data_IF_720353662891
#
_entry.id   IF_720353662891
#
_cell.length_a   1.000
_cell.length_b   1.000
_cell.length_c   1.000
_cell.angle_alpha   90.00
_cell.angle_beta   90.00
_cell.angle_gamma   90.00
#
_symmetry.space_group_name_H-M   'P 1'
#
loop_
_entity.id
_entity.type
_entity.pdbx_description
1 polymer ?
#
# COMPACT_ATOMS: atom_id res chain seq x y z
N UNK A 1 -11.58 21.20 7.98
CA UNK A 1 -12.21 20.99 9.47
C UNK A 1 -13.47 19.94 8.93
N UNK A 2 -13.46 18.56 9.42
CA UNK A 2 -14.45 17.56 9.43
C UNK A 2 -15.93 17.94 10.26
N UNK A 3 -16.93 17.90 9.23
CA UNK A 3 -18.27 18.61 10.15
C UNK A 3 -19.12 17.30 10.62
N UNK A 4 -19.38 17.40 11.66
CA UNK A 4 -19.98 15.94 12.14
C UNK A 4 -21.65 15.83 11.66
N UNK A 5 -22.04 17.04 11.85
CA UNK A 5 -23.58 17.54 11.91
C UNK A 5 -24.19 17.49 10.17
N UNK A 6 -23.02 17.97 9.33
CA UNK A 6 -23.31 18.44 7.92
C UNK A 6 -22.71 17.90 6.58
N UNK A 7 -23.68 17.37 5.61
CA UNK A 7 -23.40 16.91 5.15
C UNK A 7 -22.03 18.04 4.43
N UNK A 8 -21.24 17.42 3.36
CA UNK A 8 -19.68 17.93 2.45
C UNK A 8 -20.51 18.38 1.62
N UNK A 9 -20.49 19.21 0.83
CA UNK A 9 -20.82 19.75 -0.41
C UNK A 9 -20.35 20.07 -1.30
N UNK A 10 -19.06 20.65 -0.92
CA UNK A 10 -17.44 20.67 -1.95
C UNK A 10 -16.45 19.52 -1.71
N UNK A 11 -15.59 19.34 -2.63
CA UNK A 11 -14.72 18.45 -2.35
C UNK A 11 -13.54 19.21 -1.97
N UNK A 12 -12.55 18.99 -0.66
CA UNK A 12 -11.76 19.57 -0.01
C UNK A 12 -10.39 19.85 -1.01
N UNK A 13 -10.29 21.30 -1.18
CA UNK A 13 -9.61 21.61 -2.54
C UNK A 13 -8.04 21.88 -1.91
N UNK A 14 -7.31 20.92 -1.21
CA UNK A 14 -6.53 20.27 -0.64
C UNK A 14 -5.36 19.10 -0.89
N UNK A 15 -4.88 19.22 -1.95
CA UNK A 15 -4.06 18.21 -2.28
C UNK A 15 -2.57 19.07 -2.37
N UNK A 16 -1.63 17.59 -1.71
CA UNK A 16 -0.57 17.98 -1.23
C UNK A 16 0.46 16.48 -2.38
N UNK A 17 1.12 17.62 -3.09
CA UNK A 17 2.25 16.20 -3.42
C UNK A 17 2.97 15.50 -2.43
N UNK A 18 2.68 14.38 -2.31
CA UNK A 18 4.04 13.50 -1.25
C UNK A 18 5.25 13.29 -1.92
N UNK A 19 6.30 14.28 -1.37
CA UNK A 19 7.81 13.81 -1.64
C UNK A 19 8.17 12.89 -2.03
N UNK A 20 8.67 12.76 -2.98
CA UNK A 20 9.87 11.63 -3.62
C UNK A 20 10.81 11.19 -2.53
N UNK A 21 11.05 9.56 -2.10
CA UNK A 21 11.47 9.61 -1.01
C UNK A 21 10.96 9.11 0.42
N UNK A 22 9.51 10.27 0.24
CA UNK A 22 8.49 10.24 1.67
C UNK A 22 7.69 9.20 1.47
N UNK A 23 7.14 8.43 2.49
CA UNK A 23 6.20 7.49 2.83
C UNK A 23 5.18 8.51 3.56
N UNK A 24 4.15 7.85 3.09
CA UNK A 24 2.75 8.13 3.86
C UNK A 24 1.75 7.12 4.15
N UNK A 25 0.82 7.76 5.29
CA UNK A 25 -0.13 6.57 5.47
C UNK A 25 -1.44 6.69 4.78
N UNK A 26 -1.49 5.64 3.81
CA UNK A 26 -2.63 5.65 2.97
C UNK A 26 -3.84 5.01 3.28
N UNK A 27 -4.80 5.87 3.29
CA UNK A 27 -5.77 5.42 3.53
C UNK A 27 -6.70 4.89 2.33
N UNK A 28 -7.33 3.25 2.83
CA UNK A 28 -8.41 2.86 2.01
C UNK A 28 -9.76 3.19 1.78
N UNK A 29 -10.11 3.67 2.47
CA UNK A 29 -11.38 4.52 2.18
C UNK A 29 -11.53 5.64 0.84
N UNK A 30 -10.61 6.30 0.77
CA UNK A 30 -10.72 7.41 0.19
C UNK A 30 -9.54 7.26 -0.75
N UNK A 31 -9.57 6.81 -1.97
CA UNK A 31 -8.22 5.73 -2.76
C UNK A 31 -9.08 5.93 -4.10
N UNK A 32 -7.94 6.92 -4.75
CA UNK A 32 -8.45 6.47 -6.12
C UNK A 32 -6.63 6.88 -6.99
N UNK A 33 -6.96 5.85 -7.92
CA UNK A 33 -5.27 5.42 -8.70
C UNK A 33 -5.69 5.42 -10.27
N UNK A 34 -4.81 5.49 -11.07
CA UNK A 34 -4.68 5.25 -12.51
C UNK A 34 -3.88 3.13 -12.86
N UNK A 35 -5.12 2.52 -13.20
CA UNK A 35 -5.76 1.36 -13.25
C UNK A 35 -4.20 1.15 -13.97
N UNK A 36 -3.81 1.70 -14.87
CA UNK A 36 -2.86 1.42 -15.75
C UNK A 36 -1.15 1.57 -15.41
N UNK A 37 -1.23 2.66 -14.89
CA UNK A 37 -0.11 2.79 -14.54
C UNK A 37 0.69 2.43 -13.04
N UNK A 38 -0.39 1.85 -12.22
CA UNK A 38 -0.13 1.84 -10.78
C UNK A 38 -1.11 0.11 -10.41
N UNK A 39 -2.10 0.02 -11.31
CA UNK A 39 -3.12 -0.97 -10.59
C UNK A 39 -2.36 -2.29 -10.30
N UNK A 40 -1.37 -3.01 -10.60
CA UNK A 40 -0.77 -4.35 -10.03
C UNK A 40 0.07 -4.14 -8.93
N UNK A 41 0.77 -2.91 -8.44
CA UNK A 41 0.64 -2.72 -7.15
C UNK A 41 -0.38 -2.22 -6.04
N UNK A 42 -1.43 -2.00 -6.09
CA UNK A 42 -2.61 -1.77 -5.47
C UNK A 42 -2.94 -2.97 -4.81
N UNK A 43 -2.37 -4.21 -4.20
CA UNK A 43 -2.14 -4.87 -3.11
C UNK A 43 -2.22 -4.72 -1.80
N UNK A 44 -3.44 -5.13 -0.98
CA UNK A 44 -3.44 -4.65 0.49
C UNK A 44 -3.00 -6.23 1.08
N UNK A 45 -2.32 -7.11 0.55
CA UNK A 45 -1.81 -8.07 1.49
C UNK A 45 -2.84 -8.86 1.85
N UNK A 46 -2.16 -9.91 2.89
CA UNK A 46 -3.24 -11.11 3.22
C UNK A 46 -4.04 -10.30 4.20
N UNK A 47 -5.62 -10.38 3.81
CA UNK A 47 -6.32 -9.83 4.81
C UNK A 47 -7.24 -11.06 5.21
N UNK A 48 -7.59 -10.75 6.57
CA UNK A 48 -9.16 -11.65 6.63
C UNK A 48 -8.94 -12.15 7.84
N UNK A 49 -9.44 -13.13 8.54
CA UNK A 49 -9.33 -13.18 10.37
C UNK A 49 -8.26 -14.46 10.06
N UNK A 50 -7.40 -13.82 11.48
CA UNK A 50 -6.19 -14.52 11.64
C UNK A 50 -4.74 -13.51 11.11
N UNK A 51 -5.18 -13.33 10.15
CA UNK A 51 -4.37 -12.12 9.48
C UNK A 51 -3.34 -10.76 10.18
N UNK A 52 -1.88 -11.12 10.82
CA UNK A 52 -1.62 -10.19 11.86
C UNK A 52 -1.22 -9.34 11.48
N UNK A 53 -1.14 -8.30 10.18
CA UNK A 53 -1.07 -7.55 9.77
C UNK A 53 -2.48 -6.31 10.07
N UNK A 54 -3.64 -6.73 10.52
CA UNK A 54 -4.63 -6.23 11.05
C UNK A 54 -5.13 -4.85 9.93
N UNK A 55 -4.85 -4.03 10.32
CA UNK A 55 -5.25 -2.01 10.75
C UNK A 55 -4.06 -1.59 9.76
N UNK A 56 -3.10 -2.50 9.18
CA UNK A 56 -1.96 -1.44 8.73
C UNK A 56 -1.90 -1.92 7.36
N UNK A 57 -2.53 -2.73 6.48
CA UNK A 57 -3.07 -2.99 5.36
C UNK A 57 -2.76 -1.85 4.44
N UNK A 58 -3.50 -1.31 4.72
CA UNK A 58 -3.71 0.24 3.63
C UNK A 58 -2.52 0.88 3.48
N UNK A 59 -1.64 1.22 4.83
CA UNK A 59 -0.29 2.05 4.08
C UNK A 59 0.63 0.91 4.11
N UNK A 60 0.37 -0.11 3.95
CA UNK A 60 1.22 -1.26 3.71
C UNK A 60 0.99 -1.08 2.17
N UNK A 61 0.18 -1.00 1.64
CA UNK A 61 -0.31 -1.01 -0.10
C UNK A 61 0.45 0.37 -0.29
N UNK A 62 -0.36 1.56 0.72
CA UNK A 62 0.41 2.87 0.32
C UNK A 62 2.30 2.92 0.52
N UNK A 63 3.43 2.09 1.30
CA UNK A 63 4.63 1.86 0.95
C UNK A 63 4.79 1.33 -0.23
N UNK A 64 4.05 0.35 -0.64
CA UNK A 64 4.40 -0.67 -1.84
C UNK A 64 4.65 0.42 -3.16
N UNK A 65 3.15 0.69 -3.62
CA UNK A 65 3.16 1.76 -4.59
C UNK A 65 3.91 2.99 -4.34
N UNK A 66 3.92 3.55 -3.38
CA UNK A 66 4.74 4.73 -3.18
C UNK A 66 6.51 4.54 -4.05
N UNK A 67 6.77 3.58 -3.46
CA UNK A 67 8.71 3.12 -3.61
C UNK A 67 8.41 3.07 -4.92
N UNK A 68 7.42 2.40 -5.52
CA UNK A 68 7.52 2.13 -6.86
C UNK A 68 7.11 3.06 -7.95
N UNK A 69 5.95 4.07 -8.04
CA UNK A 69 5.62 5.47 -8.13
C UNK A 69 6.64 6.13 -7.99
N UNK A 70 7.98 6.14 -6.83
CA UNK A 70 9.16 7.07 -7.40
C UNK A 70 10.05 6.58 -7.98
N UNK A 71 10.27 5.31 -8.12
CA UNK A 71 11.56 4.57 -9.18
C UNK A 71 10.82 4.33 -10.73
N UNK A 72 9.46 4.64 -11.04
CA UNK A 72 8.91 5.22 -12.11
C UNK A 72 8.62 6.50 -12.74
N UNK A 73 8.75 7.57 -11.79
CA UNK A 73 8.82 8.58 -12.23
C UNK A 73 7.40 9.12 -11.84
N UNK A 74 6.61 8.10 -11.34
CA UNK A 74 4.76 8.75 -11.10
C UNK A 74 4.82 9.54 -9.55
N UNK A 75 3.67 10.65 -9.44
CA UNK A 75 3.50 11.29 -8.68
C UNK A 75 2.17 10.56 -7.62
N UNK A 76 2.82 10.69 -5.97
CA UNK A 76 1.38 10.33 -5.13
C UNK A 76 1.16 11.60 -4.21
N UNK A 77 -0.41 11.96 -4.24
CA UNK A 77 -1.06 12.90 -3.81
C UNK A 77 -1.70 12.88 -2.62
N UNK A 78 -1.69 13.52 -1.60
CA UNK A 78 -2.44 12.94 -0.45
C UNK A 78 -3.66 14.30 0.01
N UNK A 79 -4.68 14.25 0.87
CA UNK A 79 -5.49 15.56 0.96
C UNK A 79 -5.59 15.22 2.22
N UNK A 80 -6.65 16.30 3.32
CA UNK A 80 -6.95 16.44 4.27
C UNK A 80 -8.12 15.25 4.46
N UNK A 81 -8.16 15.06 5.97
CA UNK A 81 -9.33 14.11 6.04
C UNK A 81 -10.67 14.36 6.12
N UNK A 82 -11.22 13.77 4.96
CA UNK A 82 -13.09 14.65 4.34
C UNK A 82 -13.97 14.29 5.25
N UNK A 83 -13.83 12.78 5.91
CA UNK A 83 -15.23 12.08 6.65
C UNK A 83 -14.79 12.05 7.86
N UNK A 84 -15.68 12.18 8.64
CA UNK A 84 -15.71 12.07 9.95
C UNK A 84 -16.07 10.86 10.57
N UNK A 85 -15.46 9.94 11.07
CA UNK A 85 -15.77 8.49 11.18
C UNK A 85 -16.20 7.96 12.80
N UNK A 86 -16.83 8.42 13.32
CA UNK A 86 -17.00 7.99 14.46
C UNK A 86 -16.96 6.60 14.65
N UNK A 87 -16.19 6.26 14.99
CA UNK A 87 -16.37 4.46 15.21
C UNK A 87 -16.71 4.26 16.50
N UNK A 88 -17.66 3.46 17.25
CA UNK A 88 -17.81 3.07 18.63
C UNK A 88 -17.02 1.92 18.39
N UNK A 89 -15.67 2.06 19.19
CA UNK A 89 -14.65 0.51 19.73
C UNK A 89 -14.44 0.53 20.60
N UNK A 90 -13.92 -0.67 21.01
CA UNK A 90 -13.06 -0.95 22.39
C UNK A 90 -11.79 -0.63 22.02
N UNK A 91 -11.33 0.09 23.27
CA UNK A 91 -9.71 0.97 22.42
C UNK A 91 -8.68 -0.64 23.02
N UNK A 92 -9.25 -1.53 24.10
CA UNK A 92 -8.37 -2.35 24.10
C UNK A 92 -8.28 -3.53 23.42
N UNK A 93 -8.89 -3.66 22.54
CA UNK A 93 -9.44 -4.72 21.45
C UNK A 93 -8.77 -4.41 20.28
N UNK A 94 -8.74 -2.65 19.93
CA UNK A 94 -8.20 -2.05 18.95
C UNK A 94 -6.02 -2.56 18.88
N UNK A 95 -6.30 -2.33 20.52
CA UNK A 95 -4.31 -2.19 20.46
C UNK A 95 -4.03 -3.76 20.64
N UNK A 96 -4.71 -4.61 21.21
CA UNK A 96 -5.03 -5.97 20.67
C UNK A 96 -4.77 -6.64 19.29
N UNK A 97 -5.07 -5.59 18.26
CA UNK A 97 -5.49 -6.08 16.99
C UNK A 97 -4.43 -5.16 16.31
N UNK A 98 -3.79 -4.04 16.45
CA UNK A 98 -2.79 -3.32 16.20
C UNK A 98 -1.47 -3.46 16.87
N UNK A 99 -0.78 -4.26 17.62
CA UNK A 99 0.16 -4.39 18.88
C UNK A 99 1.21 -4.98 17.96
N UNK A 100 1.21 -6.00 17.28
CA UNK A 100 2.09 -6.52 16.35
C UNK A 100 2.57 -5.69 15.42
N UNK A 101 1.46 -4.79 14.56
CA UNK A 101 2.40 -3.68 13.66
C UNK A 101 2.47 -2.78 13.89
N UNK A 102 2.50 -2.16 15.47
CA UNK A 102 3.13 -1.20 16.24
C UNK A 102 4.49 -1.69 16.15
N UNK A 103 5.02 -2.60 16.42
CA UNK A 103 6.27 -3.29 16.48
C UNK A 103 7.26 -3.72 15.30
N UNK A 104 6.33 -3.57 14.04
CA UNK A 104 6.89 -4.66 12.92
C UNK A 104 7.10 -2.99 11.82
N UNK A 105 6.65 -2.13 12.60
CA UNK A 105 6.52 -0.96 11.79
C UNK A 105 8.18 -0.11 11.79
N UNK A 106 8.79 -0.73 13.40
CA UNK A 106 10.22 -0.04 13.64
C UNK A 106 11.01 -0.80 12.39
N UNK A 107 10.37 -2.03 12.23
CA UNK A 107 11.96 -2.32 10.84
C UNK A 107 10.88 -2.12 9.38
N UNK A 108 9.98 -1.83 9.02
CA UNK A 108 9.22 -2.24 7.71
C UNK A 108 9.32 -0.57 7.46
N UNK A 109 9.18 0.53 8.46
CA UNK A 109 9.49 1.64 8.05
C UNK A 109 11.10 2.18 7.13
N UNK A 110 11.77 1.74 7.97
CA UNK A 110 13.29 1.96 7.27
C UNK A 110 13.50 1.04 6.51
N UNK A 111 13.03 -0.33 5.79
CA UNK A 111 13.14 -1.35 4.93
C UNK A 111 12.83 -0.62 3.69
N UNK A 112 11.59 0.10 3.73
CA UNK A 112 10.96 1.11 2.51
C UNK A 112 11.54 2.05 2.26
N UNK A 113 12.34 2.41 3.42
CA UNK A 113 12.91 4.11 3.02
C UNK A 113 14.69 3.90 2.21
N UNK A 114 14.92 2.29 3.21
CA UNK A 114 15.97 1.97 2.18
C UNK A 114 16.55 1.11 1.26
N UNK A 115 15.20 1.17 0.67
CA UNK A 115 14.51 0.09 -0.45
C UNK A 115 14.67 0.68 -1.81
N UNK A 116 15.84 -0.01 -2.64
CA UNK A 116 15.87 0.68 -4.19
C UNK A 116 15.97 -0.37 -4.94
N UNK A 117 14.61 -0.05 -5.85
CA UNK A 117 14.70 -1.18 -6.94
C UNK A 117 15.97 -0.71 -8.05
N UNK A 118 15.48 -1.79 -9.04
CA UNK A 118 16.80 -2.23 -10.06
C UNK A 118 16.15 -0.93 -11.03
N UNK A 119 16.89 -0.77 -11.91
CA UNK A 119 16.88 0.07 -13.04
C UNK A 119 16.50 -0.45 -14.29
N UNK A 120 16.25 -1.98 -14.40
CA UNK A 120 16.10 -2.79 -15.06
C UNK A 120 14.32 -3.39 -14.77
N UNK A 121 14.20 -3.12 -13.96
CA UNK A 121 12.60 -3.27 -13.38
C UNK A 121 11.56 -1.43 -13.97
N UNK A 122 11.15 -2.06 -15.33
CA UNK A 122 10.70 -0.75 -15.67
C UNK A 122 9.38 -0.06 -15.97
N UNK A 123 8.59 -1.63 -15.36
CA UNK A 123 7.07 -0.99 -15.34
C UNK A 123 6.52 -1.94 -14.09
N UNK A 124 5.60 -1.43 -13.74
CA UNK A 124 4.95 -1.53 -12.64
C UNK A 124 4.80 -3.31 -12.12
N UNK A 125 4.96 -4.18 -13.04
CA UNK A 125 4.78 -5.39 -12.85
C UNK A 125 6.08 -5.90 -12.12
N UNK A 126 6.98 -5.40 -13.14
CA UNK A 126 8.63 -5.86 -12.57
C UNK A 126 8.94 -5.48 -11.37
N UNK A 127 8.43 -4.16 -11.17
CA UNK A 127 8.85 -3.47 -9.63
C UNK A 127 8.32 -4.21 -8.06
N UNK A 128 7.07 -4.88 -8.58
CA UNK A 128 6.09 -5.36 -7.47
C UNK A 128 7.09 -6.93 -7.49
N UNK A 129 7.07 -7.43 -8.43
CA UNK A 129 7.94 -8.88 -8.19
C UNK A 129 9.09 -8.54 -7.83
N UNK A 130 10.06 -7.60 -8.22
CA UNK A 130 10.96 -7.53 -7.39
C UNK A 130 10.93 -6.97 -5.90
N UNK A 131 10.15 -6.08 -5.63
CA UNK A 131 9.49 -5.66 -4.70
C UNK A 131 9.28 -7.07 -2.90
N UNK A 132 8.53 -7.81 -4.20
CA UNK A 132 8.14 -9.02 -3.34
C UNK A 132 9.33 -10.27 -2.88
N UNK A 133 10.39 -10.01 -3.77
CA UNK A 133 11.46 -11.22 -3.42
C UNK A 133 12.30 -10.07 -2.11
N UNK A 134 12.72 -8.93 -2.21
CA UNK A 134 13.08 -7.79 -1.23
C UNK A 134 12.16 -8.17 0.27
N UNK A 135 10.93 -8.04 -0.21
CA UNK A 135 10.41 -8.42 1.21
C UNK A 135 10.83 -9.17 2.02
N UNK A 136 10.33 -10.79 1.13
CA UNK A 136 11.14 -11.82 1.90
C UNK A 136 11.96 -11.97 2.31
N UNK A 137 13.27 -11.74 1.28
CA UNK A 137 14.74 -11.29 2.06
C UNK A 137 14.89 -10.29 3.56
N UNK A 138 14.01 -9.14 3.26
CA UNK A 138 14.19 -8.22 4.18
C UNK A 138 13.76 -7.95 5.32
N UNK A 139 12.13 -8.98 5.15
CA UNK A 139 11.44 -8.94 6.20
C UNK A 139 11.26 -10.18 7.35
N UNK A 140 11.30 -11.30 5.92
CA UNK A 140 11.11 -12.74 6.76
C UNK A 140 11.40 -13.41 8.21
N UNK A 141 12.24 -12.50 8.27
CA UNK A 141 12.64 -12.70 9.68
C UNK A 141 12.21 -12.08 10.94
N UNK A 142 11.18 -11.29 10.74
CA UNK A 142 10.15 -10.34 11.57
C UNK A 142 9.30 -11.65 12.33
N UNK A 143 8.26 -11.93 10.80
CA UNK A 143 7.31 -13.06 11.13
C UNK A 143 7.04 -14.13 9.72
N UNK A 144 6.87 -15.27 10.34
CA UNK A 144 6.52 -16.16 8.84
C UNK A 144 5.26 -15.70 7.93
N UNK A 145 4.70 -14.64 8.98
CA UNK A 145 3.86 -13.72 7.04
C UNK A 145 4.26 -12.85 6.31
N UNK A 146 5.60 -12.63 6.31
CA UNK A 146 6.10 -11.92 5.38
C UNK A 146 6.57 -12.93 4.59
N UNK A 147 7.07 -14.02 4.70
CA UNK A 147 7.33 -15.25 3.34
C UNK A 147 5.87 -15.36 2.65
N UNK A 148 4.77 -15.55 3.41
CA UNK A 148 3.54 -15.92 2.99
C UNK A 148 3.34 -14.93 2.36
N UNK A 149 3.30 -13.20 2.71
CA UNK A 149 2.92 -12.04 2.10
C UNK A 149 3.40 -12.69 0.76
N UNK A 150 5.29 -12.21 0.98
CA UNK A 150 5.59 -12.66 -0.50
C UNK A 150 5.34 -13.54 -1.64
N UNK A 151 4.83 -14.66 -1.37
CA UNK A 151 4.07 -15.39 -2.13
C UNK A 151 2.72 -15.13 -2.50
N UNK A 152 2.05 -14.74 -2.03
CA UNK A 152 1.06 -14.06 -2.10
C UNK A 152 0.82 -12.41 -3.06
N UNK A 153 1.80 -11.48 -3.20
CA UNK A 153 2.57 -10.36 -4.07
C UNK A 153 2.61 -11.25 -5.02
N UNK A 154 3.18 -12.07 -5.32
CA UNK A 154 3.41 -12.77 -6.64
C UNK A 154 2.21 -13.71 -7.11
N UNK A 155 1.39 -14.25 -6.40
CA UNK A 155 0.17 -14.34 -6.81
C UNK A 155 -0.74 -13.86 -7.20
N UNK A 156 -0.80 -12.46 -6.49
CA UNK A 156 -1.70 -11.42 -7.26
C UNK A 156 -1.07 -10.74 -8.39
N UNK A 157 0.08 -10.47 -8.36
CA UNK A 157 0.52 -10.55 -9.84
C UNK A 157 0.24 -11.15 -11.52
N UNK A 158 0.14 -12.58 -10.75
CA UNK A 158 -0.34 -13.51 -11.71
C UNK A 158 -2.02 -13.79 -12.28
N UNK A 159 -2.27 -13.19 -10.83
CA UNK A 159 -4.01 -12.76 -11.55
C UNK A 159 -4.60 -11.48 -11.84
N UNK A 160 -3.69 -10.68 -11.82
CA UNK A 160 -3.89 -9.24 -12.60
C UNK A 160 -3.30 -9.69 -13.85
N UNK A 161 -2.56 -10.49 -14.20
CA UNK A 161 -1.94 -10.90 -15.88
C UNK A 161 -3.24 -11.30 -16.39
N UNK A 162 -3.66 -12.23 -15.56
CA UNK A 162 -4.67 -12.74 -16.25
C UNK A 162 -5.69 -12.24 -16.52
N UNK A 163 -6.19 -11.05 -15.83
CA UNK A 163 -7.36 -10.66 -15.52
C UNK A 163 -6.95 -9.19 -16.41
N UNK A 164 -5.75 -9.06 -16.92
CA UNK A 164 -5.39 -8.21 -17.96
C UNK A 164 -4.66 -8.66 -18.81
N UNK A 165 -4.98 -8.88 -19.58
CA UNK A 165 -3.94 -9.51 -20.54
C UNK A 165 -3.44 -8.81 -21.35
N UNK A 166 -2.81 -8.49 -21.83
CA UNK A 166 -1.58 -7.68 -22.89
C UNK A 166 -2.75 -7.40 -24.12
N UNK A 167 -2.63 -5.95 -24.56
CA UNK A 167 -3.36 -5.79 -25.82
C UNK A 167 -2.78 -6.31 -27.05
N UNK A 168 -3.12 -7.13 -27.84
CA UNK A 168 -3.16 -7.34 -28.86
C UNK A 168 -2.01 -6.79 -29.72
N UNK A 169 -0.91 -7.07 -30.03
CA UNK A 169 0.07 -6.24 -30.62
C UNK A 169 -0.49 -5.62 -32.05
N UNK A 170 -0.39 -4.63 -32.35
CA UNK A 170 -0.72 -3.98 -33.49
C UNK A 170 0.14 -4.82 -34.31
N UNK A 171 -0.69 -5.24 -35.54
CA UNK A 171 0.24 -5.69 -36.65
C UNK A 171 0.29 -4.78 -37.59
#
# INVERSE_FOLDING_TARGET
MVKPREKNERYVDAVMTVPKGTLYPMCGMNLAFDREAIGPAMYFGLMGEGQPIGRYDDMWAGWCSKVICDHLGLGCKTGLPYVWHSKASNPFANLRKEYKGIFWQEEIIPFFQSLELSKESTNTIDCYLELADKVRKGLGHIDPYFDKLADGMVAWIAGWQQLNPPAPKAV
#
